data_IF_429515398537
#
_entry.id   IF_429515398537
#
_cell.length_a   1.000
_cell.length_b   1.000
_cell.length_c   1.000
_cell.angle_alpha   90.00
_cell.angle_beta   90.00
_cell.angle_gamma   90.00
#
_symmetry.space_group_name_H-M   'P 1'
#
loop_
_entity.id
_entity.type
_entity.pdbx_description
1 polymer ?
#
# COMPACT_ATOMS: atom_id res chain seq x y z
N UNK A 1 65.30 29.93 70.30
CA UNK A 1 65.58 30.17 68.80
C UNK A 1 65.38 28.87 68.21
N UNK A 2 65.50 27.75 68.50
CA UNK A 2 65.27 26.81 67.58
C UNK A 2 63.33 26.70 67.28
N UNK A 3 62.39 27.52 68.28
CA UNK A 3 61.17 27.71 67.98
C UNK A 3 60.63 28.37 66.78
N UNK A 4 61.37 29.48 66.61
CA UNK A 4 61.17 30.28 65.82
C UNK A 4 61.64 29.71 63.69
N UNK A 5 62.43 29.19 63.86
CA UNK A 5 63.49 28.43 62.22
C UNK A 5 62.21 27.25 62.09
N UNK A 6 61.55 26.50 62.97
CA UNK A 6 60.71 25.40 62.83
C UNK A 6 59.13 26.20 62.24
N UNK A 7 58.95 26.93 62.73
CA UNK A 7 57.81 28.21 62.48
C UNK A 7 57.99 28.23 60.54
N UNK A 8 58.87 28.85 60.55
CA UNK A 8 59.12 29.58 59.45
C UNK A 8 59.47 28.16 58.16
N UNK A 9 59.94 27.02 58.69
CA UNK A 9 59.88 26.31 57.45
C UNK A 9 58.52 25.48 57.84
N UNK A 10 57.76 25.09 58.27
CA UNK A 10 56.48 24.65 58.26
C UNK A 10 55.40 25.89 57.34
N UNK A 11 55.71 27.23 57.79
CA UNK A 11 54.81 28.17 57.02
C UNK A 11 55.40 28.12 55.12
N UNK A 12 56.47 28.01 55.23
CA UNK A 12 57.36 28.01 53.71
C UNK A 12 56.77 27.05 53.25
N UNK A 13 56.49 25.60 53.57
CA UNK A 13 56.01 24.56 53.29
C UNK A 13 54.49 24.64 52.46
N UNK A 14 53.78 25.44 53.34
CA UNK A 14 52.10 25.34 53.42
C UNK A 14 51.83 26.43 52.41
N UNK A 15 52.47 27.66 51.95
CA UNK A 15 52.63 28.01 51.00
C UNK A 15 52.72 27.03 49.73
N UNK A 16 53.67 26.45 49.61
CA UNK A 16 54.28 25.56 48.38
C UNK A 16 53.01 24.61 47.94
N UNK A 17 51.99 24.29 49.07
CA UNK A 17 50.93 23.33 49.02
C UNK A 17 49.73 24.17 48.56
N UNK A 18 49.60 25.18 48.64
CA UNK A 18 48.60 26.06 48.29
C UNK A 18 48.67 26.46 46.76
N UNK A 19 50.01 26.84 46.50
CA UNK A 19 49.68 27.25 44.66
C UNK A 19 49.67 25.92 44.75
N UNK A 20 50.06 24.67 44.54
CA UNK A 20 49.97 23.24 43.50
C UNK A 20 48.67 23.27 43.66
N UNK A 21 48.27 23.07 44.97
CA UNK A 21 46.68 22.68 44.66
C UNK A 21 45.91 23.33 43.94
N UNK A 22 45.98 24.96 43.43
CA UNK A 22 45.08 25.26 42.46
C UNK A 22 45.69 25.59 41.27
N UNK A 23 46.38 24.98 40.96
CA UNK A 23 47.02 24.41 39.57
C UNK A 23 46.63 23.25 39.18
N UNK A 24 46.17 21.95 39.89
CA UNK A 24 45.51 20.90 39.69
C UNK A 24 44.02 21.12 39.62
N UNK A 25 43.71 22.07 40.44
CA UNK A 25 42.23 22.22 40.73
C UNK A 25 41.88 22.75 39.16
N UNK A 26 42.64 23.97 38.28
CA UNK A 26 42.40 24.28 37.00
C UNK A 26 42.27 23.55 36.32
N UNK A 27 43.66 22.39 36.21
CA UNK A 27 44.06 21.38 35.11
C UNK A 27 42.44 19.96 35.29
N UNK A 28 42.18 20.62 36.37
CA UNK A 28 41.07 19.14 36.61
C UNK A 28 39.39 19.82 36.15
N UNK A 29 39.76 21.15 36.09
CA UNK A 29 38.36 21.82 35.75
C UNK A 29 38.49 21.40 33.97
N UNK A 30 39.73 21.73 33.60
CA UNK A 30 39.95 22.20 32.61
C UNK A 30 39.91 20.62 31.35
N UNK A 31 40.25 19.76 32.03
CA UNK A 31 40.03 18.47 31.76
C UNK A 31 38.25 17.70 31.43
N UNK A 32 37.47 18.60 32.92
CA UNK A 32 36.21 17.86 32.89
C UNK A 32 35.49 18.50 31.80
N UNK A 33 35.89 19.97 31.55
CA UNK A 33 35.23 20.93 30.60
C UNK A 33 35.45 20.44 28.86
N UNK A 34 36.80 19.94 28.59
CA UNK A 34 37.09 19.28 27.54
C UNK A 34 35.94 17.94 27.51
N UNK A 35 36.50 17.09 28.48
CA UNK A 35 35.34 15.89 28.77
C UNK A 35 33.59 16.42 28.03
N UNK A 36 33.10 17.11 28.77
CA UNK A 36 31.83 17.46 28.48
C UNK A 36 31.62 18.15 26.88
N UNK A 37 32.83 18.94 26.42
CA UNK A 37 32.73 19.12 25.16
C UNK A 37 32.57 18.09 24.36
N UNK A 38 33.21 17.03 24.42
CA UNK A 38 33.40 16.03 23.41
C UNK A 38 32.20 14.54 23.72
N UNK A 39 31.65 14.86 24.77
CA UNK A 39 30.38 14.33 25.38
C UNK A 39 29.54 15.06 24.40
N UNK A 40 29.23 16.02 24.49
CA UNK A 40 28.04 17.48 24.26
C UNK A 40 28.21 16.77 22.37
N UNK A 41 29.14 16.92 21.88
CA UNK A 41 29.79 16.85 20.58
C UNK A 41 29.36 15.26 19.88
N UNK A 42 29.70 14.26 20.36
CA UNK A 42 29.07 12.93 20.40
C UNK A 42 27.71 12.71 20.06
N UNK A 43 26.89 13.50 21.46
CA UNK A 43 25.24 13.25 21.82
C UNK A 43 24.48 14.06 20.87
N UNK A 44 25.51 15.14 20.41
CA UNK A 44 24.83 15.90 18.80
C UNK A 44 25.70 15.25 17.65
N UNK A 45 25.98 14.46 17.47
CA UNK A 45 26.00 13.79 16.31
C UNK A 45 25.47 12.81 16.21
N UNK A 46 24.53 12.22 17.45
CA UNK A 46 23.83 10.73 17.57
C UNK A 46 22.63 11.45 17.39
N UNK A 47 22.11 12.43 17.85
CA UNK A 47 20.73 13.23 17.42
C UNK A 47 21.13 13.74 16.08
N UNK A 48 21.54 13.79 15.34
CA UNK A 48 21.76 14.38 14.25
C UNK A 48 21.14 12.92 13.18
N UNK A 49 21.84 12.03 13.24
CA UNK A 49 21.92 10.48 12.34
C UNK A 49 20.45 10.06 13.21
N UNK A 50 20.21 10.04 14.32
CA UNK A 50 18.91 9.95 14.69
C UNK A 50 17.52 10.54 13.56
N UNK A 51 17.84 11.88 13.58
CA UNK A 51 17.05 13.11 13.09
C UNK A 51 16.99 12.61 11.25
N UNK A 52 18.21 12.43 10.60
CA UNK A 52 18.21 12.03 9.35
C UNK A 52 17.50 10.50 9.40
N UNK A 53 17.79 9.50 10.26
CA UNK A 53 16.81 8.38 9.94
C UNK A 53 15.35 8.68 10.40
N UNK A 54 14.83 9.45 10.87
CA UNK A 54 13.57 9.97 11.06
C UNK A 54 13.01 10.53 9.54
N UNK A 55 13.46 11.56 8.86
CA UNK A 55 13.54 12.17 8.02
C UNK A 55 13.66 10.98 6.77
N UNK A 56 14.39 10.29 6.50
CA UNK A 56 14.56 8.71 5.88
C UNK A 56 13.08 7.97 6.01
N UNK A 57 12.92 7.50 6.92
CA UNK A 57 11.82 7.04 7.19
C UNK A 57 10.12 7.65 6.88
N UNK A 58 10.25 9.17 6.77
CA UNK A 58 9.15 9.76 6.84
C UNK A 58 9.08 9.94 5.15
N UNK A 59 10.05 9.98 4.31
CA UNK A 59 10.11 10.27 3.17
C UNK A 59 9.88 8.78 2.59
N UNK A 60 10.32 7.57 2.76
CA UNK A 60 9.96 6.33 2.56
C UNK A 60 8.11 5.82 2.96
N UNK A 61 7.35 6.25 3.87
CA UNK A 61 6.39 6.04 4.26
C UNK A 61 5.25 6.93 3.02
N UNK A 62 6.00 8.25 2.99
CA UNK A 62 5.08 9.26 1.73
C UNK A 62 5.56 8.46 0.25
N UNK A 63 6.54 8.17 0.10
CA UNK A 63 6.16 7.68 -1.07
C UNK A 63 5.83 6.08 -1.29
N UNK A 64 5.55 5.50 -0.07
CA UNK A 64 5.12 4.10 0.19
C UNK A 64 3.52 4.93 0.14
N UNK A 65 2.94 5.23 0.40
CA UNK A 65 1.35 6.18 0.52
C UNK A 65 1.17 6.64 -0.92
N UNK A 66 2.04 7.42 -1.97
CA UNK A 66 1.96 7.64 -3.27
C UNK A 66 1.77 6.64 -3.78
N UNK A 67 2.66 5.57 -3.85
CA UNK A 67 2.12 4.15 -4.57
C UNK A 67 0.96 3.34 -4.34
N UNK A 68 0.89 3.32 -2.94
CA UNK A 68 -0.59 2.96 -2.12
C UNK A 68 -1.77 3.48 -3.37
N UNK A 69 -2.00 4.99 -3.20
CA UNK A 69 -2.84 5.53 -3.47
C UNK A 69 -2.96 5.82 -5.17
N UNK A 70 -1.92 5.14 -6.15
CA UNK A 70 -2.07 5.29 -7.48
C UNK A 70 -2.27 4.01 -7.90
N UNK A 71 -2.07 2.59 -6.86
CA UNK A 71 -2.74 1.56 -7.16
C UNK A 71 -4.13 1.42 -6.67
N UNK A 72 -3.85 2.27 -5.99
CA UNK A 72 -5.88 1.98 -5.81
C UNK A 72 -7.03 2.88 -7.05
N UNK A 73 -6.19 3.69 -7.09
CA UNK A 73 -6.68 4.60 -8.80
C UNK A 73 -6.61 3.42 -9.76
N UNK A 74 -5.37 2.79 -9.88
CA UNK A 74 -5.52 1.39 -11.20
C UNK A 74 -6.45 0.45 -10.83
N UNK A 75 -6.38 0.11 -9.65
CA UNK A 75 -7.24 -0.74 -9.26
C UNK A 75 -8.85 -0.81 -9.56
N UNK A 76 -9.43 0.23 -9.02
CA UNK A 76 -10.60 0.82 -9.10
C UNK A 76 -10.91 1.06 -11.20
N UNK A 77 -9.83 1.50 -12.01
CA UNK A 77 -10.08 1.85 -12.90
C UNK A 77 -10.18 0.46 -14.35
N UNK A 78 -9.44 -0.31 -13.15
CA UNK A 78 -9.19 -1.91 -13.86
C UNK A 78 -10.82 -2.77 -13.24
N UNK A 79 -11.00 -2.29 -12.19
CA UNK A 79 -12.50 -2.96 -11.73
C UNK A 79 -13.41 -2.51 -12.23
N UNK A 80 -13.91 -1.28 -12.47
CA UNK A 80 -14.57 -0.21 -13.77
C UNK A 80 -14.67 -1.03 -15.33
N UNK A 81 -13.32 -1.54 -15.70
CA UNK A 81 -13.53 -1.92 -17.14
C UNK A 81 -14.11 -3.63 -16.98
N UNK A 82 -13.22 -4.32 -16.06
CA UNK A 82 -13.81 -5.85 -15.57
C UNK A 82 -15.81 -5.28 -15.58
N UNK A 83 -16.26 -4.69 -15.36
CA UNK A 83 -17.61 -4.41 -14.93
C UNK A 83 -18.08 -3.65 -16.03
N UNK A 84 -17.78 -3.52 -17.08
CA UNK A 84 -18.15 -2.55 -18.77
C UNK A 84 -18.15 -3.70 -19.27
N UNK A 85 -17.16 -4.72 -19.39
CA UNK A 85 -16.88 -6.21 -20.02
C UNK A 85 -18.11 -7.24 -19.80
N UNK A 86 -18.21 -7.48 -18.35
CA UNK A 86 -19.14 -8.07 -17.81
C UNK A 86 -20.75 -7.61 -18.34
N UNK A 87 -20.74 -6.25 -18.57
CA UNK A 87 -22.31 -6.03 -18.95
C UNK A 87 -22.24 -5.89 -20.44
N UNK A 88 -20.68 -5.44 -20.85
CA UNK A 88 -21.22 -5.88 -22.41
C UNK A 88 -21.45 -7.57 -23.00
N UNK A 89 -20.81 -8.55 -22.39
CA UNK A 89 -20.53 -9.53 -22.51
C UNK A 89 -22.39 -9.78 -22.23
N UNK A 90 -23.05 -9.15 -21.32
CA UNK A 90 -24.60 -9.68 -20.48
C UNK A 90 -25.36 -9.41 -22.07
N UNK A 91 -25.05 -8.06 -22.54
CA UNK A 91 -26.31 -7.49 -23.87
C UNK A 91 -25.70 -8.26 -25.22
N UNK A 92 -24.62 -9.25 -25.10
CA UNK A 92 -24.16 -9.51 -26.12
C UNK A 92 -25.12 -10.90 -25.69
N UNK A 93 -25.07 -12.06 -24.95
CA UNK A 93 -25.63 -13.29 -25.13
C UNK A 93 -26.94 -13.20 -24.99
N UNK A 94 -27.92 -12.15 -24.56
CA UNK A 94 -29.25 -11.26 -24.73
C UNK A 94 -29.36 -11.42 -25.81
N UNK A 95 -28.74 -10.59 -26.72
CA UNK A 95 -28.69 -10.38 -28.27
C UNK A 95 -28.90 -11.85 -29.13
N UNK A 96 -27.74 -12.70 -28.99
CA UNK A 96 -27.42 -13.56 -29.12
C UNK A 96 -29.29 -15.04 -28.85
N UNK A 97 -29.25 -14.56 -27.77
CA UNK A 97 -30.38 -15.37 -27.87
C UNK A 97 -31.73 -15.16 -28.07
N UNK A 98 -32.21 -13.74 -28.12
CA UNK A 98 -32.75 -13.08 -28.87
C UNK A 98 -32.93 -13.42 -30.75
N UNK A 99 -32.11 -13.42 -31.35
CA UNK A 99 -31.95 -13.84 -32.81
C UNK A 99 -32.40 -15.06 -32.61
N UNK A 100 -31.57 -16.10 -31.80
CA UNK A 100 -31.91 -17.71 -32.30
C UNK A 100 -33.39 -17.84 -32.04
N UNK A 101 -33.89 -17.26 -31.19
CA UNK A 101 -35.40 -17.84 -30.59
C UNK A 101 -36.31 -16.65 -32.00
N UNK A 102 -35.84 -15.72 -32.80
CA UNK A 102 -36.53 -15.48 -33.56
C UNK A 102 -36.31 -16.22 -34.56
N UNK A 103 -35.45 -17.06 -34.80
CA UNK A 103 -35.38 -17.64 -36.05
C UNK A 103 -35.79 -18.99 -35.64
N UNK A 104 -35.89 -19.55 -34.57
CA UNK A 104 -36.82 -20.74 -34.47
C UNK A 104 -38.29 -20.73 -34.40
N UNK A 105 -38.62 -19.51 -34.22
CA UNK A 105 -40.46 -18.89 -34.35
C UNK A 105 -40.54 -19.36 -35.97
N UNK A 106 -39.70 -18.75 -37.08
CA UNK A 106 -39.50 -18.34 -38.10
C UNK A 106 -39.45 -20.26 -38.93
N UNK A 107 -38.90 -21.26 -37.95
CA UNK A 107 -38.72 -22.44 -38.40
C UNK A 107 -39.79 -23.04 -38.15
N UNK A 108 -40.13 -22.74 -36.87
CA UNK A 108 -41.48 -23.71 -35.91
C UNK A 108 -42.63 -23.18 -36.71
N UNK A 109 -43.08 -22.15 -37.67
CA UNK A 109 -43.90 -21.37 -38.47
C UNK A 109 -44.05 -22.48 -39.69
N UNK A 110 -42.78 -23.24 -40.20
CA UNK A 110 -42.66 -23.69 -41.41
C UNK A 110 -42.82 -25.27 -40.95
N UNK A 111 -43.09 -25.82 -40.36
CA UNK A 111 -43.57 -27.33 -39.46
C UNK A 111 -41.93 -27.60 -39.12
N UNK A 112 -40.98 -27.21 -39.06
CA UNK A 112 -39.91 -27.83 -38.27
C UNK A 112 -39.74 -28.84 -36.98
N UNK A 113 -39.35 -29.10 -36.86
CA UNK A 113 -39.25 -30.56 -35.76
C UNK A 113 -38.68 -29.51 -34.41
N UNK A 114 -38.94 -30.28 -33.51
CA UNK A 114 -38.17 -29.80 -31.84
C UNK A 114 -37.14 -30.02 -32.40
N UNK A 115 -36.28 -30.96 -32.49
CA UNK A 115 -34.55 -31.50 -32.97
C UNK A 115 -33.96 -30.47 -33.66
N UNK A 116 -34.92 -30.26 -35.24
CA UNK A 116 -34.39 -29.30 -36.30
C UNK A 116 -34.23 -27.98 -35.57
N UNK A 117 -34.99 -27.48 -34.90
CA UNK A 117 -34.90 -26.26 -34.22
C UNK A 117 -33.71 -26.20 -33.13
N UNK A 118 -33.75 -27.12 -32.58
CA UNK A 118 -32.58 -26.87 -31.01
C UNK A 118 -31.43 -27.26 -31.86
N UNK A 119 -31.29 -27.94 -32.73
CA UNK A 119 -29.72 -27.79 -33.60
C UNK A 119 -29.34 -26.83 -34.42
N UNK A 120 -30.82 -26.25 -35.00
CA UNK A 120 -30.34 -25.31 -36.05
C UNK A 120 -30.34 -23.64 -35.16
N UNK A 121 -31.22 -23.40 -34.32
CA UNK A 121 -30.84 -22.05 -33.77
C UNK A 121 -30.41 -22.14 -32.31
N UNK A 122 -29.83 -23.21 -31.99
CA UNK A 122 -28.84 -23.02 -30.55
C UNK A 122 -29.70 -22.68 -29.25
N UNK A 123 -31.23 -22.92 -29.78
CA UNK A 123 -32.15 -22.87 -28.08
C UNK A 123 -32.18 -24.05 -27.67
N UNK A 124 -32.26 -24.01 -26.01
CA UNK A 124 -32.72 -25.14 -25.43
C UNK A 124 -34.03 -26.32 -25.89
N UNK A 125 -33.78 -27.89 -25.64
CA UNK A 125 -35.09 -28.45 -25.88
C UNK A 125 -36.51 -28.09 -25.60
N UNK A 126 -36.28 -27.33 -23.80
CA UNK A 126 -37.43 -26.97 -23.49
C UNK A 126 -38.10 -25.90 -24.08
N UNK A 127 -37.37 -24.68 -24.75
CA UNK A 127 -37.47 -23.57 -25.35
C UNK A 127 -37.95 -23.68 -26.79
N UNK A 128 -37.25 -24.81 -27.24
CA UNK A 128 -37.79 -25.44 -28.94
C UNK A 128 -39.40 -26.05 -28.45
N UNK A 129 -39.53 -26.59 -27.49
CA UNK A 129 -40.97 -27.45 -27.29
C UNK A 129 -41.67 -25.88 -27.28
N UNK A 130 -41.56 -25.66 -26.59
CA UNK A 130 -42.07 -24.30 -25.99
C UNK A 130 -42.56 -24.20 -27.64
N UNK A 131 -41.90 -23.23 -28.17
CA UNK A 131 -41.93 -22.10 -29.36
C UNK A 131 -42.84 -23.42 -30.28
N UNK A 132 -42.85 -24.34 -30.53
CA UNK A 132 -43.48 -25.30 -31.23
C UNK A 132 -44.83 -25.62 -30.73
N UNK A 133 -45.50 -25.67 -29.69
CA UNK A 133 -46.67 -25.63 -29.15
C UNK A 133 -47.04 -23.78 -29.36
N UNK A 134 -46.90 -22.93 -29.08
CA UNK A 134 -47.21 -21.95 -29.10
C UNK A 134 -47.28 -20.98 -30.66
N UNK A 135 -46.33 -21.55 -31.73
CA UNK A 135 -46.84 -20.95 -32.98
C UNK A 135 -46.57 -21.88 -33.72
N UNK A 136 -46.79 -23.21 -33.75
CA UNK A 136 -47.17 -24.16 -34.59
C UNK A 136 -48.28 -24.04 -35.26
N UNK A 137 -49.68 -22.93 -34.33
CA UNK A 137 -50.69 -23.40 -35.21
C UNK A 137 -51.44 -22.07 -35.88
N UNK A 138 -50.26 -21.65 -36.54
CA UNK A 138 -50.23 -20.34 -37.47
C UNK A 138 -50.04 -21.29 -38.99
N UNK A 139 -49.65 -22.69 -39.28
CA UNK A 139 -49.27 -22.99 -40.57
C UNK A 139 -50.55 -23.92 -40.94
N UNK A 140 -51.41 -24.54 -40.34
CA UNK A 140 -51.84 -25.67 -40.45
C UNK A 140 -53.79 -26.08 -40.61
N UNK A 141 -53.86 -25.19 -41.73
CA UNK A 141 -55.22 -24.82 -41.83
C UNK A 141 -54.87 -24.72 -43.52
N UNK A 142 -55.15 -25.38 -43.86
CA UNK A 142 -55.59 -25.92 -45.58
C UNK A 142 -54.86 -27.08 -45.77
N UNK A 143 -55.43 -27.91 -46.21
CA UNK A 143 -56.22 -29.41 -47.17
C UNK A 143 -54.75 -30.07 -46.97
#
# INVERSE_FOLDING_TARGET
MLNNWLQVILNADYLRYSEQALVTLVVLSLLLAIWALLAAARAKRRMNQLAESLTALEQSMQSAANIFAETDLRMNAACAQIGQLAKRQGTLDAAAGQAGFKQAIALSRRGASVSEIVDTCGVSHGEARLICTMYATGGTASH
#
